data_IF_457770277154
#
_entry.id   IF_457770277154
#
_cell.length_a   1.000
_cell.length_b   1.000
_cell.length_c   1.000
_cell.angle_alpha   90.00
_cell.angle_beta   90.00
_cell.angle_gamma   90.00
#
_symmetry.space_group_name_H-M   'P 1'
#
loop_
_entity.id
_entity.type
_entity.pdbx_description
1 polymer ?
#
# COMPACT_ATOMS: atom_id res chain seq x y z
N UNK A 1 -23.54 -25.22 0.94
CA UNK A 1 -21.71 -25.22 1.20
C UNK A 1 -20.93 -23.92 1.83
N UNK A 2 -20.52 -24.35 2.81
CA UNK A 2 -18.97 -23.68 3.92
C UNK A 2 -18.63 -22.94 2.78
N UNK A 3 -18.80 -21.56 2.85
CA UNK A 3 -18.12 -19.96 1.59
C UNK A 3 -16.85 -19.99 2.18
N UNK A 4 -16.02 -20.39 1.04
CA UNK A 4 -14.62 -20.74 0.98
C UNK A 4 -13.97 -19.41 2.23
N UNK A 5 -12.66 -19.96 2.89
CA UNK A 5 -12.62 -19.05 4.25
C UNK A 5 -11.70 -18.10 3.29
N UNK A 6 -12.18 -16.74 3.31
CA UNK A 6 -11.69 -15.48 2.95
C UNK A 6 -10.44 -15.50 3.75
N UNK A 7 -8.87 -15.85 3.41
CA UNK A 7 -7.94 -15.53 3.86
C UNK A 7 -7.74 -14.14 4.57
N UNK A 8 -7.50 -13.36 6.14
CA UNK A 8 -7.98 -13.08 6.85
C UNK A 8 -6.55 -12.08 6.68
N UNK A 9 -6.43 -11.01 6.42
CA UNK A 9 -4.77 -10.46 6.16
C UNK A 9 -4.06 -10.44 7.25
N UNK A 10 -2.66 -10.94 7.02
CA UNK A 10 -2.29 -11.07 8.30
C UNK A 10 -1.37 -9.26 8.78
N UNK A 11 -1.64 -8.72 9.91
CA UNK A 11 -1.30 -7.23 10.17
C UNK A 11 -0.25 -7.71 10.99
N UNK A 12 1.00 -7.22 10.71
CA UNK A 12 2.46 -7.00 11.95
C UNK A 12 1.62 -5.71 12.72
N UNK A 13 1.65 -5.89 14.07
CA UNK A 13 1.98 -4.73 14.89
C UNK A 13 2.81 -4.53 15.92
N UNK A 14 3.84 -3.70 16.10
CA UNK A 14 5.34 -3.67 16.70
C UNK A 14 4.59 -3.68 17.87
N UNK A 15 5.29 -4.20 19.14
CA UNK A 15 4.95 -3.71 20.63
C UNK A 15 6.41 -3.97 21.14
N UNK A 16 6.39 -3.82 22.46
CA UNK A 16 7.47 -3.20 23.25
C UNK A 16 7.34 -3.66 24.67
N UNK A 17 7.84 -4.92 25.04
CA UNK A 17 7.80 -4.92 26.76
C UNK A 17 8.20 -4.29 27.35
N UNK A 18 9.15 -3.51 27.25
CA UNK A 18 10.26 -2.18 27.98
C UNK A 18 9.12 -1.11 28.00
N UNK A 19 7.80 -1.18 27.40
CA UNK A 19 7.19 0.00 27.04
C UNK A 19 5.47 -0.24 28.06
N UNK A 20 5.69 -0.24 29.38
CA UNK A 20 4.40 -0.12 30.42
C UNK A 20 3.51 0.73 29.86
N UNK A 21 2.98 1.61 29.32
CA UNK A 21 2.07 2.45 28.18
C UNK A 21 1.68 2.16 27.15
N UNK A 22 2.29 0.89 26.49
CA UNK A 22 2.17 0.25 25.06
C UNK A 22 0.33 -0.80 25.62
N UNK A 23 -0.32 -0.38 24.78
CA UNK A 23 -1.91 -1.34 24.49
C UNK A 23 -2.24 -1.73 23.55
N UNK A 24 -1.17 -2.96 23.55
CA UNK A 24 -1.47 -3.60 22.57
C UNK A 24 -2.50 -4.15 21.68
N UNK A 25 -3.41 -4.48 23.12
CA UNK A 25 -4.95 -5.13 22.94
C UNK A 25 -5.81 -4.61 22.07
N UNK A 26 -5.51 -2.58 21.99
CA UNK A 26 -6.31 -1.77 21.67
C UNK A 26 -6.31 -2.17 20.54
N UNK A 27 -5.25 -2.01 19.89
CA UNK A 27 -4.66 -2.20 18.61
C UNK A 27 -5.37 -3.77 17.91
N UNK A 28 -4.94 -4.43 18.47
CA UNK A 28 -5.06 -6.00 17.97
C UNK A 28 -6.74 -6.09 17.79
N UNK A 29 -7.32 -5.59 18.66
CA UNK A 29 -8.95 -5.60 18.90
C UNK A 29 -9.20 -4.56 17.58
N UNK A 30 -8.80 -3.70 17.26
CA UNK A 30 -9.36 -2.57 16.14
C UNK A 30 -8.93 -3.47 14.72
N UNK A 31 -7.75 -4.20 14.65
CA UNK A 31 -7.48 -4.96 13.70
C UNK A 31 -8.50 -5.75 13.34
N UNK A 32 -8.95 -7.01 14.66
CA UNK A 32 -9.91 -7.66 14.51
C UNK A 32 -11.47 -7.28 14.39
N UNK A 33 -11.53 -6.32 14.87
CA UNK A 33 -12.66 -5.56 13.61
C UNK A 33 -13.22 -5.29 12.60
N UNK A 34 -11.80 -4.75 12.24
CA UNK A 34 -11.71 -4.66 10.80
C UNK A 34 -11.53 -5.72 9.76
N UNK A 35 -11.99 -6.92 10.79
CA UNK A 35 -11.38 -8.37 10.19
C UNK A 35 -9.93 -8.86 9.43
N UNK A 36 -8.97 -8.41 10.24
CA UNK A 36 -7.63 -8.64 10.15
C UNK A 36 -7.35 -9.72 11.49
N UNK A 37 -6.16 -10.23 10.27
CA UNK A 37 -5.19 -11.54 11.95
C UNK A 37 -4.48 -10.48 12.61
N UNK A 38 -4.25 -9.68 13.61
CA UNK A 38 -3.36 -9.17 14.42
C UNK A 38 -2.05 -9.87 15.32
N UNK A 39 -0.37 -10.15 14.28
CA UNK A 39 0.35 -10.51 14.57
C UNK A 39 1.27 -9.86 15.63
N UNK A 40 1.38 -9.99 16.73
CA UNK A 40 2.29 -9.50 18.05
C UNK A 40 3.88 -9.32 17.09
N UNK A 41 4.49 -7.78 17.04
CA UNK A 41 5.97 -7.98 16.73
C UNK A 41 6.26 -7.99 17.93
N UNK A 42 7.45 -8.49 18.76
CA UNK A 42 8.33 -7.87 19.78
C UNK A 42 9.78 -7.11 19.31
N UNK A 43 9.79 -5.92 19.40
CA UNK A 43 10.78 -4.99 18.78
C UNK A 43 12.40 -5.66 19.29
N UNK A 44 12.26 -6.44 21.38
CA UNK A 44 13.20 -6.55 21.37
C UNK A 44 14.15 -8.44 20.79
N UNK A 45 13.10 -8.54 19.93
CA UNK A 45 13.77 -9.72 19.06
C UNK A 45 14.33 -8.97 17.42
N UNK A 46 14.11 -8.13 17.43
CA UNK A 46 14.64 -7.66 15.99
C UNK A 46 16.49 -7.36 16.32
N UNK A 47 17.60 -8.03 15.46
CA UNK A 47 18.46 -7.46 15.07
C UNK A 47 18.64 -7.08 13.70
N UNK A 48 19.47 -6.17 13.78
CA UNK A 48 20.04 -5.65 12.13
C UNK A 48 20.06 -6.99 11.05
N UNK A 49 19.39 -6.53 9.98
CA UNK A 49 19.60 -7.59 8.94
C UNK A 49 18.55 -8.99 9.23
N UNK A 50 17.76 -9.04 10.13
CA UNK A 50 16.73 -9.82 10.30
C UNK A 50 15.48 -9.77 9.26
N UNK A 51 14.87 -10.69 8.88
CA UNK A 51 13.57 -10.79 8.28
C UNK A 51 12.47 -10.66 8.85
N UNK A 52 11.43 -9.68 8.58
CA UNK A 52 9.99 -9.67 9.22
C UNK A 52 9.41 -10.55 9.43
N UNK A 53 8.66 -11.43 10.39
CA UNK A 53 7.95 -12.20 9.62
C UNK A 53 6.88 -11.81 8.56
N UNK A 54 6.08 -13.19 7.68
CA UNK A 54 5.39 -12.50 6.94
C UNK A 54 4.21 -11.81 7.00
N UNK A 55 3.42 -10.56 6.35
CA UNK A 55 2.73 -9.80 6.37
C UNK A 55 2.16 -9.05 5.58
N UNK A 56 1.00 -9.08 5.70
CA UNK A 56 -0.08 -8.10 4.41
C UNK A 56 0.14 -6.45 4.80
N UNK A 57 0.05 -6.57 6.11
CA UNK A 57 0.06 -5.07 6.42
C UNK A 57 0.80 -4.55 7.90
N UNK A 58 1.21 -3.19 7.94
CA UNK A 58 2.11 -3.20 9.39
C UNK A 58 1.36 -2.02 9.73
N UNK A 59 1.10 -2.26 10.89
CA UNK A 59 0.35 -1.21 12.50
C UNK A 59 1.40 -0.92 13.15
N UNK A 60 2.29 0.59 13.38
CA UNK A 60 3.23 1.04 14.24
C UNK A 60 2.36 1.75 15.16
N UNK A 61 2.81 1.08 17.01
CA UNK A 61 2.00 1.42 18.25
C UNK A 61 2.82 3.10 18.43
N UNK A 62 1.64 3.80 19.13
CA UNK A 62 2.60 4.99 20.13
C UNK A 62 3.26 4.27 21.24
N UNK A 63 3.68 5.56 22.25
CA UNK A 63 4.95 4.68 22.93
C UNK A 63 5.58 5.96 23.41
N UNK A 64 7.04 5.76 24.12
CA UNK A 64 8.18 6.28 24.16
C UNK A 64 8.28 6.91 23.13
N UNK A 65 9.70 8.08 23.74
CA UNK A 65 10.13 9.16 22.42
C UNK A 65 11.07 8.27 21.35
N UNK A 66 11.24 9.30 20.38
CA UNK A 66 12.11 8.50 19.38
C UNK A 66 13.47 9.23 19.63
N UNK A 67 14.30 8.86 19.83
CA UNK A 67 15.75 9.35 19.79
C UNK A 67 16.37 10.53 18.69
N UNK A 68 16.42 11.30 19.39
CA UNK A 68 17.18 12.78 18.99
C UNK A 68 18.12 12.76 17.73
N UNK A 69 19.47 11.46 18.14
CA UNK A 69 19.83 11.14 17.58
C UNK A 69 19.79 10.32 16.07
N UNK A 70 18.82 10.11 16.04
CA UNK A 70 18.30 9.43 14.76
C UNK A 70 17.82 10.25 13.63
N UNK A 71 17.44 11.71 13.67
CA UNK A 71 17.33 13.31 13.17
C UNK A 71 18.54 14.10 13.34
N UNK A 72 19.45 13.38 13.67
CA UNK A 72 20.50 14.73 13.97
C UNK A 72 20.42 15.93 14.88
N UNK A 73 19.61 15.86 15.81
CA UNK A 73 19.56 16.82 16.87
C UNK A 73 19.92 16.49 18.35
N UNK A 74 20.73 17.38 19.26
CA UNK A 74 20.69 17.04 20.37
C UNK A 74 19.29 16.74 21.45
N UNK A 75 19.71 16.33 22.65
CA UNK A 75 18.09 15.74 23.46
C UNK A 75 17.62 16.93 24.39
N UNK A 76 16.84 17.73 23.78
CA UNK A 76 15.83 17.94 24.94
C UNK A 76 16.00 18.08 26.39
N UNK A 77 16.28 19.15 27.20
CA UNK A 77 15.77 18.91 28.87
C UNK A 77 14.43 17.86 29.59
N UNK A 78 13.51 18.21 28.40
CA UNK A 78 12.35 17.22 28.64
C UNK A 78 11.94 15.80 27.98
N UNK A 79 12.79 15.59 27.38
CA UNK A 79 12.91 14.71 26.43
C UNK A 79 12.40 13.38 27.81
N UNK A 80 11.28 12.61 26.84
CA UNK A 80 10.64 11.28 27.57
C UNK A 80 11.93 9.96 27.80
N UNK A 81 11.36 8.70 27.86
CA UNK A 81 12.20 7.54 28.30
C UNK A 81 12.34 7.57 26.20
N UNK A 82 13.77 6.52 26.13
CA UNK A 82 14.05 6.15 25.07
C UNK A 82 13.90 4.43 25.27
N UNK A 83 13.64 3.67 23.90
CA UNK A 83 13.81 2.27 23.86
C UNK A 83 14.94 1.82 22.33
N UNK A 84 16.32 2.47 22.21
CA UNK A 84 16.94 2.53 21.01
C UNK A 84 16.60 1.00 20.40
N UNK A 85 16.20 -0.13 20.35
CA UNK A 85 16.08 -1.48 20.30
C UNK A 85 14.74 -1.08 19.55
N UNK A 86 13.41 -0.20 20.17
CA UNK A 86 12.08 -0.03 19.22
C UNK A 86 12.42 0.97 18.05
N UNK A 87 13.46 1.54 18.30
CA UNK A 87 13.65 2.88 17.19
C UNK A 87 14.41 1.89 16.06
N UNK A 88 15.51 0.83 16.72
CA UNK A 88 15.98 0.33 15.00
C UNK A 88 14.81 -0.62 13.96
N UNK A 89 14.53 -1.47 15.27
CA UNK A 89 13.30 -2.25 15.04
C UNK A 89 12.45 -1.32 13.88
N UNK A 90 11.37 -0.73 14.51
CA UNK A 90 10.61 0.59 13.66
C UNK A 90 10.64 1.06 12.67
N UNK A 91 12.11 1.42 12.71
CA UNK A 91 13.05 2.39 11.75
C UNK A 91 12.86 1.60 10.78
N UNK A 92 13.78 -0.08 10.61
CA UNK A 92 13.98 -0.94 9.35
C UNK A 92 12.56 -2.03 8.69
N UNK A 93 11.55 -1.42 10.12
CA UNK A 93 10.39 -1.77 9.42
C UNK A 93 9.59 -0.71 8.54
N UNK A 94 9.24 0.26 8.86
CA UNK A 94 8.99 1.61 8.01
C UNK A 94 9.64 2.04 7.02
N UNK A 95 11.04 1.60 6.94
CA UNK A 95 11.62 1.57 5.41
C UNK A 95 10.93 0.28 4.39
N UNK A 96 11.27 -0.76 5.45
CA UNK A 96 10.74 -2.07 4.21
C UNK A 96 9.26 -1.81 3.91
N UNK A 97 8.09 -1.01 4.58
CA UNK A 97 6.79 -0.95 4.38
C UNK A 97 6.96 0.31 3.03
N UNK A 98 7.59 1.18 3.21
CA UNK A 98 7.26 2.33 2.28
C UNK A 98 8.02 1.91 1.01
N UNK A 99 9.27 1.45 1.57
CA UNK A 99 9.80 0.93 -0.12
C UNK A 99 9.38 -0.13 -1.44
N UNK A 100 8.38 -1.06 -0.56
CA UNK A 100 7.93 -2.44 -0.86
C UNK A 100 6.28 -1.97 -0.68
N UNK A 101 6.01 -0.97 -1.03
CA UNK A 101 4.46 -0.56 -0.98
C UNK A 101 3.83 -1.62 0.24
N UNK A 102 4.10 -2.11 1.23
CA UNK A 102 3.26 -2.67 2.19
C UNK A 102 2.77 -1.54 2.76
N UNK A 103 1.17 -2.07 2.75
CA UNK A 103 0.26 -0.81 3.74
C UNK A 103 0.94 -0.85 5.20
N UNK A 104 1.07 0.92 5.66
CA UNK A 104 1.28 0.83 6.81
C UNK A 104 0.17 2.05 7.46
N UNK A 105 -0.07 1.41 8.27
CA UNK A 105 -0.67 2.54 9.44
C UNK A 105 -0.01 2.96 10.80
N UNK A 106 0.54 4.00 11.15
CA UNK A 106 1.50 4.84 11.80
C UNK A 106 0.29 5.47 12.78
N UNK A 107 0.68 5.06 14.22
CA UNK A 107 -0.14 5.52 15.09
C UNK A 107 0.91 6.44 16.53
N UNK A 108 0.64 7.82 16.54
CA UNK A 108 1.19 8.66 17.87
C UNK A 108 2.76 8.28 17.70
N UNK A 109 3.31 7.66 18.32
CA UNK A 109 5.23 7.75 17.76
C UNK A 109 5.26 7.15 16.52
N UNK A 110 4.15 6.10 16.21
CA UNK A 110 4.33 5.66 15.14
C UNK A 110 4.40 6.60 13.59
N UNK A 111 3.83 7.61 13.80
CA UNK A 111 3.43 8.39 12.87
C UNK A 111 5.10 9.71 13.06
N UNK A 112 5.49 9.54 13.66
CA UNK A 112 6.86 10.27 14.28
C UNK A 112 7.97 9.15 13.61
N UNK A 113 7.78 8.42 13.65
CA UNK A 113 8.86 7.22 13.00
C UNK A 113 8.64 7.24 11.71
N UNK A 114 7.88 7.39 11.17
CA UNK A 114 7.24 7.64 9.61
C UNK A 114 8.00 9.00 9.39
N UNK A 115 7.77 10.25 10.07
CA UNK A 115 8.18 11.54 9.21
C UNK A 115 9.76 10.95 9.59
N UNK A 116 10.58 10.73 10.63
CA UNK A 116 12.50 10.27 10.59
C UNK A 116 12.55 9.83 9.97
N UNK A 117 12.22 8.59 9.49
CA UNK A 117 12.53 7.73 8.70
C UNK A 117 12.60 8.23 7.10
N UNK A 118 11.45 9.07 6.63
CA UNK A 118 11.60 9.79 5.52
C UNK A 118 12.62 11.31 5.34
N UNK A 119 12.71 11.43 6.51
CA UNK A 119 14.49 12.30 6.54
C UNK A 119 13.60 13.47 7.40
N UNK A 120 12.55 13.78 7.98
CA UNK A 120 12.15 14.87 8.76
C UNK A 120 12.86 15.01 10.20
N UNK A 121 12.24 15.69 10.49
CA UNK A 121 12.76 15.63 12.80
C UNK A 121 11.20 15.85 13.50
N UNK A 122 11.84 16.03 14.97
CA UNK A 122 10.62 16.44 15.52
C UNK A 122 10.65 17.59 16.60
N UNK A 123 9.63 18.57 16.59
CA UNK A 123 9.43 18.90 17.90
C UNK A 123 9.37 18.27 19.17
N UNK A 124 10.59 18.70 20.26
CA UNK A 124 10.70 17.45 20.94
C UNK A 124 9.93 17.62 22.36
N UNK A 125 9.08 19.06 22.57
CA UNK A 125 8.27 19.23 23.50
C UNK A 125 7.68 20.34 23.39
N UNK A 126 6.53 20.32 23.73
CA UNK A 126 5.23 21.07 23.42
C UNK A 126 5.53 21.73 24.86
N UNK A 127 6.04 23.24 24.85
CA UNK A 127 5.54 23.93 26.50
C UNK A 127 4.43 24.37 26.63
N UNK A 128 3.37 24.42 26.12
CA UNK A 128 1.82 25.30 26.30
C UNK A 128 1.22 23.73 25.53
N UNK A 129 0.79 22.48 26.67
CA UNK A 129 0.81 21.69 26.54
C UNK A 129 -1.19 21.44 26.11
N UNK A 130 -1.84 22.23 26.40
CA UNK A 130 -3.30 22.59 26.39
C UNK A 130 -3.92 22.35 24.35
N UNK A 131 -4.48 21.81 23.86
CA UNK A 131 -5.10 20.43 24.65
C UNK A 131 -4.35 18.96 24.45
N UNK A 132 -3.19 19.38 23.56
CA UNK A 132 -2.03 17.78 23.47
C UNK A 132 -1.69 17.65 24.62
N UNK A 133 -2.12 17.08 25.74
CA UNK A 133 -1.75 15.97 26.84
C UNK A 133 -2.72 14.90 27.33
N UNK A 134 -2.16 13.68 27.71
CA UNK A 134 -3.34 13.21 28.76
C UNK A 134 -3.20 14.04 30.16
N UNK A 135 -4.92 13.97 30.39
CA UNK A 135 -5.14 14.25 31.75
C UNK A 135 -4.75 13.22 33.01
N UNK A 136 -3.77 13.91 34.02
CA UNK A 136 -3.31 13.16 34.89
C UNK A 136 -4.01 13.47 36.60
N UNK A 137 -4.61 11.73 37.42
CA UNK A 137 -5.38 12.69 39.08
C UNK A 137 -3.96 12.79 39.80
N UNK A 138 -4.48 13.07 40.60
CA UNK A 138 -3.39 13.18 41.65
C UNK A 138 -2.15 12.05 42.51
N UNK A 139 -2.68 11.41 41.88
CA UNK A 139 -1.42 9.48 42.00
C UNK A 139 -0.84 9.35 40.55
N UNK A 140 -0.88 10.31 39.43
CA UNK A 140 0.02 10.81 38.59
C UNK A 140 -0.74 9.33 37.42
N UNK A 141 -1.52 8.43 37.41
CA UNK A 141 -2.05 7.99 36.80
C UNK A 141 -2.85 8.41 35.46
N UNK A 142 -2.99 8.17 34.55
CA UNK A 142 -4.18 8.91 33.67
C UNK A 142 -5.39 8.61 33.66
N UNK A 143 -6.25 9.65 34.11
CA UNK A 143 -7.92 9.73 34.20
C UNK A 143 -8.32 9.86 32.93
N UNK A 144 -8.19 11.11 32.20
CA UNK A 144 -8.78 10.97 30.63
C UNK A 144 -7.36 11.48 29.65
N UNK A 145 -7.92 11.51 28.40
CA UNK A 145 -7.37 12.23 27.06
C UNK A 145 -7.44 13.66 27.25
N UNK A 146 -6.56 14.53 26.44
CA UNK A 146 -7.27 15.90 25.93
C UNK A 146 -7.39 15.72 24.76
N UNK A 147 -8.41 16.73 24.26
CA UNK A 147 -8.91 16.69 23.24
C UNK A 147 -9.17 17.98 22.20
N UNK A 148 -9.21 17.71 20.97
CA UNK A 148 -8.84 19.33 20.46
C UNK A 148 -9.68 18.82 18.97
N UNK A 149 -10.24 19.61 18.11
CA UNK A 149 -10.29 19.85 16.55
C UNK A 149 -9.02 19.16 15.50
N UNK A 150 -9.46 18.59 15.02
CA UNK A 150 -8.14 18.40 13.64
C UNK A 150 -8.92 18.69 11.93
N UNK A 151 -8.25 19.85 11.38
CA UNK A 151 -8.88 20.17 9.92
C UNK A 151 -8.72 19.24 9.37
N UNK A 152 -8.95 18.74 8.61
CA UNK A 152 -8.62 17.71 7.35
C UNK A 152 -8.27 18.49 6.16
N UNK A 153 -7.25 18.68 5.63
CA UNK A 153 -6.60 19.22 4.30
C UNK A 153 -7.21 17.97 2.77
N UNK A 154 -7.98 18.77 2.42
CA UNK A 154 -8.79 18.17 1.22
C UNK A 154 -7.47 17.63 -0.15
N UNK A 155 -8.17 16.15 -1.01
CA UNK A 155 -7.37 16.10 -1.74
C UNK A 155 -6.15 14.51 -1.18
N UNK A 156 -6.15 14.61 0.08
CA UNK A 156 -5.30 13.77 1.00
C UNK A 156 -5.94 11.73 0.93
N UNK A 157 -5.06 11.35 1.53
CA UNK A 157 -5.94 9.81 1.55
C UNK A 157 -6.95 9.85 2.95
N UNK A 158 -6.22 10.53 4.20
CA UNK A 158 -7.15 11.20 5.42
C UNK A 158 -8.37 11.65 4.75
N UNK A 159 -8.45 12.40 4.31
CA UNK A 159 -9.78 13.16 3.30
C UNK A 159 -10.74 12.06 2.66
N UNK A 160 -9.86 11.27 1.52
CA UNK A 160 -10.94 10.03 1.26
C UNK A 160 -11.56 9.28 2.62
N UNK A 161 -10.92 8.57 3.43
CA UNK A 161 -11.26 7.81 4.17
C UNK A 161 -12.02 8.33 4.98
N UNK A 162 -11.73 9.39 5.80
CA UNK A 162 -12.62 10.37 6.53
C UNK A 162 -14.20 11.18 6.19
N UNK A 163 -14.10 11.37 5.00
CA UNK A 163 -15.09 12.20 4.54
C UNK A 163 -15.31 13.00 4.95
N UNK A 164 -14.58 13.74 5.58
CA UNK A 164 -14.94 14.96 6.86
C UNK A 164 -14.38 15.60 6.36
N UNK A 165 -14.12 17.32 6.30
CA UNK A 165 -13.23 18.35 6.37
C UNK A 165 -12.72 18.76 8.12
N UNK A 166 -13.52 17.83 9.21
CA UNK A 166 -13.39 18.44 10.86
C UNK A 166 -12.99 17.03 11.42
N UNK A 167 -11.90 16.65 12.25
CA UNK A 167 -12.26 15.55 13.18
C UNK A 167 -12.34 16.18 14.37
N UNK A 168 -12.68 15.53 15.94
CA UNK A 168 -12.84 15.25 16.99
C UNK A 168 -12.00 14.40 17.49
N UNK A 169 -10.67 14.43 17.99
CA UNK A 169 -9.80 13.58 18.55
C UNK A 169 -9.35 13.29 19.72
N UNK A 170 -8.78 12.22 20.76
CA UNK A 170 -7.82 12.89 21.03
C UNK A 170 -6.49 12.91 21.79
N UNK A 171 -5.83 12.94 22.11
CA UNK A 171 -4.52 13.78 22.52
C UNK A 171 -4.00 13.23 23.92
N UNK A 172 -2.38 12.76 23.55
CA UNK A 172 -1.69 12.11 24.86
C UNK A 172 -0.06 12.51 24.25
N UNK A 173 0.23 13.13 23.40
CA UNK A 173 1.59 13.18 22.82
C UNK A 173 2.31 14.69 23.07
N UNK A 174 3.19 14.76 23.26
CA UNK A 174 4.42 15.79 23.38
C UNK A 174 5.42 16.49 22.77
N UNK A 175 5.61 15.34 21.80
CA UNK A 175 6.16 15.39 20.63
C UNK A 175 5.56 16.15 19.68
N UNK A 176 5.87 16.57 18.49
CA UNK A 176 4.86 16.81 17.77
C UNK A 176 5.85 17.16 15.73
N UNK A 177 5.35 16.82 15.22
CA UNK A 177 5.34 17.16 13.73
C UNK A 177 5.35 18.45 13.64
N UNK A 178 6.23 19.53 13.05
CA UNK A 178 4.97 20.84 12.68
C UNK A 178 5.38 20.73 10.65
N UNK A 179 5.34 21.91 10.11
CA UNK A 179 5.14 22.09 8.83
C UNK A 179 6.92 22.01 8.39
N UNK A 180 7.85 22.78 8.94
CA UNK A 180 9.44 22.97 8.91
C UNK A 180 9.58 21.80 9.91
N UNK A 181 9.03 21.10 9.93
CA UNK A 181 10.14 19.90 10.43
C UNK A 181 9.75 18.15 9.71
N UNK A 182 8.66 18.62 8.72
CA UNK A 182 7.74 17.60 8.09
C UNK A 182 9.03 16.64 6.93
N UNK A 183 8.92 15.92 6.96
CA UNK A 183 9.96 14.79 5.67
C UNK A 183 9.80 15.74 4.26
N UNK A 184 10.40 15.98 3.78
CA UNK A 184 10.31 16.39 2.01
C UNK A 184 9.17 15.63 1.57
N UNK A 185 9.34 14.00 1.73
CA UNK A 185 8.68 13.08 0.86
C UNK A 185 7.11 12.78 1.03
N UNK A 186 6.75 13.19 2.08
CA UNK A 186 5.48 13.36 2.97
C UNK A 186 4.45 14.31 2.81
N UNK A 187 3.34 14.43 2.95
CA UNK A 187 2.49 16.00 3.09
C UNK A 187 1.85 15.35 4.41
N UNK A 188 1.37 16.98 4.90
CA UNK A 188 0.60 17.03 5.94
C UNK A 188 -1.11 16.78 5.32
N UNK A 189 -1.85 15.91 6.08
CA UNK A 189 -3.00 15.53 5.75
C UNK A 189 -4.11 15.77 6.71
N UNK A 190 -3.62 16.00 8.36
CA UNK A 190 -4.55 17.02 8.96
C UNK A 190 -3.82 17.75 10.08
N UNK A 191 -3.85 18.73 10.18
CA UNK A 191 -3.76 19.71 10.84
C UNK A 191 -4.55 20.45 11.89
N UNK A 192 -3.74 21.03 13.52
CA UNK A 192 -4.25 21.88 14.49
C UNK A 192 -3.88 22.98 14.55
N UNK A 193 -4.68 23.71 15.16
CA UNK A 193 -3.90 25.41 15.57
C UNK A 193 -4.42 25.41 17.19
N UNK A 194 -5.35 24.44 17.65
CA UNK A 194 -5.86 24.81 18.81
C UNK A 194 -4.29 24.74 20.15
N UNK A 195 -4.81 25.06 21.01
CA UNK A 195 -3.37 25.62 21.80
C UNK A 195 -2.57 26.34 21.54
N UNK A 196 -2.61 26.82 20.38
CA UNK A 196 -1.94 28.30 20.04
C UNK A 196 -0.71 27.30 19.14
N UNK A 197 -0.69 26.52 18.83
CA UNK A 197 0.47 25.82 17.68
C UNK A 197 0.29 25.38 16.46
N UNK A 198 0.80 25.55 15.56
CA UNK A 198 0.24 24.95 14.25
C UNK A 198 1.53 23.62 14.28
N UNK A 199 0.41 22.46 14.61
CA UNK A 199 0.88 20.95 14.65
C UNK A 199 0.08 19.88 13.47
N UNK A 200 1.11 19.20 13.38
CA UNK A 200 0.54 18.50 12.39
C UNK A 200 -0.35 16.74 12.51
N UNK A 201 -0.68 16.47 12.73
CA UNK A 201 -1.79 15.56 13.17
C UNK A 201 -2.27 14.23 12.24
N UNK A 202 -1.98 14.90 10.95
CA UNK A 202 -1.88 13.27 10.19
C UNK A 202 -0.51 13.49 8.91
N UNK A 203 0.01 12.41 8.72
CA UNK A 203 1.06 12.70 7.43
C UNK A 203 0.70 11.72 6.38
N UNK A 204 0.64 11.49 4.92
CA UNK A 204 0.97 10.62 4.37
C UNK A 204 2.24 10.69 3.15
N UNK A 205 2.11 9.36 2.89
CA UNK A 205 2.87 9.56 1.96
C UNK A 205 2.01 9.35 0.57
N UNK A 206 2.29 10.36 -0.73
CA UNK A 206 1.19 10.47 -1.25
C UNK A 206 1.43 9.41 -2.80
N UNK A 207 2.79 9.08 -2.60
CA UNK A 207 3.06 8.05 -4.20
C UNK A 207 3.19 6.28 -3.14
N UNK A 208 2.38 5.92 -2.11
CA UNK A 208 2.36 5.12 -1.63
C UNK A 208 1.14 4.21 -1.62
N UNK A 209 1.21 2.88 -1.87
CA UNK A 209 -0.24 2.36 -1.79
C UNK A 209 -1.85 2.73 -0.49
N UNK A 210 -0.69 2.85 0.93
CA UNK A 210 -1.77 3.64 1.99
C UNK A 210 -0.52 3.67 2.84
N UNK A 211 0.09 4.61 3.27
CA UNK A 211 0.69 5.06 4.23
C UNK A 211 0.09 6.31 5.00
N UNK A 212 -0.14 5.75 5.86
CA UNK A 212 -1.03 7.04 6.67
C UNK A 212 -0.59 6.48 8.10
N UNK A 213 0.13 8.25 9.02
CA UNK A 213 0.17 8.17 9.80
C UNK A 213 -0.88 9.51 10.36
N UNK A 214 -1.23 9.04 11.68
CA UNK A 214 -1.84 9.77 13.06
C UNK A 214 -1.19 9.88 14.12
N UNK A 215 -1.49 11.35 14.19
CA UNK A 215 -0.76 11.34 15.63
C UNK A 215 -2.04 11.25 17.19
N UNK A 216 -3.26 11.41 17.00
CA UNK A 216 -4.19 10.76 17.78
C UNK A 216 -4.16 9.45 18.39
N UNK A 217 -4.69 8.87 19.02
CA UNK A 217 -4.89 7.28 19.54
C UNK A 217 -6.38 6.46 18.86
N UNK A 218 -6.80 6.55 17.33
CA UNK A 218 -7.71 6.06 16.88
C UNK A 218 -8.14 4.12 17.72
N UNK A 219 -7.23 3.91 18.63
CA UNK A 219 -7.19 2.65 19.13
C UNK A 219 -7.82 2.77 20.77
N UNK A 220 -7.89 3.86 20.58
CA UNK A 220 -8.32 3.90 21.88
C UNK A 220 -10.11 3.32 22.19
N UNK A 221 -10.71 2.64 23.25
CA UNK A 221 -12.04 2.28 23.34
C UNK A 221 -13.00 4.10 23.76
N UNK A 222 -12.32 5.10 24.11
CA UNK A 222 -12.91 6.36 24.05
C UNK A 222 -12.98 6.51 22.59
N UNK A 223 -12.70 6.47 21.96
CA UNK A 223 -12.88 7.08 20.55
C UNK A 223 -13.54 5.49 19.50
N UNK A 224 -13.10 4.64 19.61
CA UNK A 224 -13.52 3.61 18.82
C UNK A 224 -15.17 3.20 19.20
N UNK A 225 -15.43 3.70 20.75
CA UNK A 225 -16.93 3.16 21.33
C UNK A 225 -17.76 4.04 20.97
N UNK A 226 -17.87 5.49 20.08
CA UNK A 226 -18.75 6.74 20.19
C UNK A 226 -19.04 6.98 19.04
N UNK A 227 -20.41 6.47 18.41
CA UNK A 227 -20.08 6.45 16.57
C UNK A 227 -19.99 7.88 16.12
N UNK A 228 -20.20 8.80 16.43
CA UNK A 228 -19.37 10.43 16.03
C UNK A 228 -18.20 10.09 15.56
N UNK A 229 -17.18 9.71 16.80
CA UNK A 229 -16.00 9.71 16.26
C UNK A 229 -15.26 8.73 15.35
N UNK A 230 -16.17 7.84 14.53
CA UNK A 230 -16.08 6.46 13.42
C UNK A 230 -15.23 7.15 12.46
N UNK A 231 -15.20 8.10 11.92
CA UNK A 231 -14.25 8.59 10.75
C UNK A 231 -12.29 8.79 11.57
N UNK A 232 -12.47 9.33 12.45
CA UNK A 232 -11.67 9.70 12.86
C UNK A 232 -10.97 8.00 13.69
N UNK A 233 -11.71 7.01 13.87
CA UNK A 233 -10.93 5.95 14.86
C UNK A 233 -11.55 4.57 13.77
N UNK A 234 -12.72 3.60 13.98
CA UNK A 234 -12.56 2.47 12.81
C UNK A 234 -12.58 2.83 11.73
N UNK A 235 -13.06 3.84 10.83
CA UNK A 235 -12.56 3.85 9.33
C UNK A 235 -11.35 4.20 8.85
N UNK A 236 -10.36 4.41 10.05
CA UNK A 236 -8.97 4.32 9.37
C UNK A 236 -8.46 2.67 9.41
N UNK A 237 -8.54 1.85 9.94
CA UNK A 237 -8.19 0.86 10.28
C UNK A 237 -9.20 -0.20 9.17
N UNK A 238 -10.41 0.06 9.17
CA UNK A 238 -11.26 -0.42 7.69
C UNK A 238 -10.42 0.03 6.75
N UNK A 239 -10.55 0.86 6.43
CA UNK A 239 -9.80 1.15 5.12
C UNK A 239 -8.05 0.81 4.81
N UNK A 240 -7.46 0.90 6.27
CA UNK A 240 -5.78 -0.13 6.12
C UNK A 240 -5.75 -1.37 5.88
N UNK A 241 -7.33 -2.11 6.35
CA UNK A 241 -7.42 -3.25 6.24
C UNK A 241 -7.71 -3.85 4.50
N UNK A 242 -8.66 -2.45 4.22
CA UNK A 242 -8.67 -2.71 2.58
C UNK A 242 -7.18 -2.67 1.92
N UNK A 243 -6.67 -2.05 1.66
CA UNK A 243 -5.53 -1.66 1.36
C UNK A 243 -4.61 -3.12 1.59
N UNK A 244 -4.86 -3.48 2.43
CA UNK A 244 -4.13 -4.65 2.75
C UNK A 244 -4.56 -6.30 1.58
N UNK A 245 -5.72 -6.18 1.92
CA UNK A 245 -6.59 -6.94 0.90
C UNK A 245 -6.42 -7.27 -0.40
N UNK A 246 -6.36 -5.25 -0.89
CA UNK A 246 -6.07 -5.27 -2.15
C UNK A 246 -5.17 -5.56 -2.27
N UNK A 247 -4.35 -5.35 -1.75
CA UNK A 247 -2.41 -5.62 -1.68
C UNK A 247 -1.64 -6.84 -1.52
N UNK A 248 -2.84 -7.88 -1.62
CA UNK A 248 -2.85 -9.36 -1.44
C UNK A 248 -1.96 -10.20 -2.63
N UNK A 249 -1.36 -9.57 -3.23
CA UNK A 249 -0.31 -10.12 -4.59
C UNK A 249 0.98 -9.38 -4.56
N UNK A 250 1.57 -9.18 -3.34
CA UNK A 250 3.23 -9.54 -3.92
C UNK A 250 3.48 -10.71 -3.34
N UNK A 251 3.34 -11.85 -4.21
CA UNK A 251 3.51 -12.84 -4.17
C UNK A 251 5.56 -13.09 -3.07
N UNK A 252 4.90 -13.82 -1.95
CA UNK A 252 6.66 -14.34 -1.12
C UNK A 252 6.98 -15.69 -1.88
N UNK A 253 6.58 -16.07 -2.47
CA UNK A 253 7.29 -17.01 -3.67
C UNK A 253 7.29 -17.02 -4.98
N UNK A 254 7.79 -17.49 -6.32
CA UNK A 254 7.51 -17.61 -7.63
C UNK A 254 6.69 -17.83 -8.08
N UNK A 255 5.75 -17.04 -8.70
CA UNK A 255 4.43 -16.56 -9.30
C UNK A 255 4.31 -17.13 -10.96
N UNK A 256 3.51 -17.61 -11.37
CA UNK A 256 2.87 -17.58 -12.45
C UNK A 256 2.44 -16.39 -12.88
N UNK A 257 2.54 -15.93 -14.37
CA UNK A 257 1.93 -15.08 -14.83
C UNK A 257 1.48 -15.07 -16.36
N UNK A 258 0.47 -14.80 -16.52
CA UNK A 258 -0.23 -14.74 -18.07
C UNK A 258 0.41 -13.50 -18.72
N UNK A 259 0.89 -13.25 -19.15
CA UNK A 259 1.16 -11.63 -20.60
C UNK A 259 0.30 -11.70 -21.65
N UNK A 260 -0.13 -11.10 -21.82
CA UNK A 260 -0.92 -10.66 -23.16
C UNK A 260 -0.43 -9.84 -23.93
N UNK A 261 -0.71 -9.14 -25.63
CA UNK A 261 -0.30 -8.23 -25.93
C UNK A 261 1.35 -7.59 -25.98
N UNK A 262 1.74 -7.07 -25.61
CA UNK A 262 3.02 -6.00 -25.73
C UNK A 262 3.94 -7.09 -24.62
N UNK A 263 3.44 -7.58 -23.27
CA UNK A 263 4.06 -8.36 -22.57
C UNK A 263 4.45 -9.91 -22.67
N UNK A 264 3.95 -10.29 -23.88
CA UNK A 264 4.60 -10.98 -25.22
C UNK A 264 5.91 -10.96 -24.72
N UNK A 265 6.43 -9.40 -25.20
CA UNK A 265 7.78 -9.73 -26.43
C UNK A 265 9.00 -9.35 -24.76
N UNK A 266 9.66 -10.77 -25.36
CA UNK A 266 10.49 -11.03 -24.23
C UNK A 266 11.84 -9.78 -24.23
N UNK A 267 12.20 -9.00 -25.11
CA UNK A 267 12.86 -8.06 -24.55
C UNK A 267 12.14 -6.91 -23.91
N UNK A 268 11.02 -6.23 -23.84
CA UNK A 268 10.11 -5.87 -22.49
C UNK A 268 9.87 -6.68 -21.57
N UNK A 269 9.73 -7.49 -21.83
CA UNK A 269 9.19 -7.98 -20.49
C UNK A 269 11.03 -8.25 -19.07
N UNK A 270 12.17 -8.06 -20.22
CA UNK A 270 13.37 -7.91 -19.46
C UNK A 270 13.42 -6.44 -18.70
N UNK A 271 13.26 -5.30 -19.56
CA UNK A 271 13.33 -4.43 -19.06
C UNK A 271 12.25 -4.33 -17.91
N UNK A 272 11.11 -4.96 -17.61
CA UNK A 272 10.31 -4.89 -16.44
C UNK A 272 10.54 -5.87 -15.16
N UNK A 273 11.13 -7.10 -15.87
CA UNK A 273 11.05 -8.28 -14.67
C UNK A 273 12.22 -9.11 -15.07
N UNK A 274 13.79 -8.46 -15.39
CA UNK A 274 14.67 -9.44 -15.77
C UNK A 274 15.05 -10.74 -15.45
N UNK A 275 14.44 -10.91 -14.64
CA UNK A 275 14.64 -12.63 -14.36
C UNK A 275 13.47 -13.33 -14.30
N UNK A 276 12.00 -13.08 -15.08
CA UNK A 276 11.45 -13.79 -15.15
C UNK A 276 11.48 -14.80 -16.34
N UNK A 277 10.96 -15.86 -16.41
CA UNK A 277 11.12 -16.68 -17.15
C UNK A 277 10.23 -17.69 -18.12
N UNK A 278 9.88 -17.38 -19.43
CA UNK A 278 9.29 -17.55 -20.31
C UNK A 278 9.16 -19.23 -19.93
N UNK A 279 8.23 -19.93 -19.61
CA UNK A 279 7.51 -21.00 -19.45
C UNK A 279 6.94 -21.26 -20.80
N UNK A 280 6.12 -20.95 -21.28
CA UNK A 280 6.04 -21.19 -22.98
C UNK A 280 4.26 -20.58 -23.19
N UNK A 281 3.86 -20.98 -24.13
CA UNK A 281 2.44 -20.58 -24.37
C UNK A 281 1.32 -20.98 -23.61
N UNK A 282 0.15 -20.20 -23.58
CA UNK A 282 -0.96 -20.87 -23.07
C UNK A 282 -2.47 -20.20 -23.43
N UNK A 283 -3.67 -20.86 -23.01
CA UNK A 283 -4.68 -20.27 -23.47
C UNK A 283 -5.61 -19.99 -22.69
N UNK A 284 -5.97 -18.69 -22.55
CA UNK A 284 -7.30 -18.48 -22.17
C UNK A 284 -8.57 -18.47 -22.54
N UNK A 285 -9.54 -19.35 -21.85
CA UNK A 285 -10.48 -19.72 -22.50
C UNK A 285 -12.04 -18.37 -22.08
N UNK A 286 -12.78 -17.99 -23.26
CA UNK A 286 -13.82 -17.38 -22.75
C UNK A 286 -13.56 -15.67 -22.59
N UNK A 287 -12.69 -14.89 -23.22
CA UNK A 287 -12.24 -14.27 -23.21
C UNK A 287 -11.85 -13.88 -24.69
N UNK A 288 -12.03 -12.82 -24.90
CA UNK A 288 -11.50 -11.64 -26.27
C UNK A 288 -10.16 -10.56 -26.10
N UNK A 289 -9.51 -10.50 -26.83
CA UNK A 289 -8.03 -10.12 -27.12
C UNK A 289 -8.99 -7.88 -27.28
N UNK A 290 -8.86 -7.21 -26.14
CA UNK A 290 -9.50 -6.38 -26.72
C UNK A 290 -8.43 -4.98 -26.91
N UNK A 291 -8.95 -4.12 -27.06
CA UNK A 291 -7.83 -2.79 -26.98
C UNK A 291 -8.42 -1.44 -26.18
N UNK A 292 -8.80 -1.44 -25.23
CA UNK A 292 -9.89 -0.98 -24.64
C UNK A 292 -9.44 0.51 -23.67
N UNK A 293 -8.15 0.70 -23.40
CA UNK A 293 -7.52 1.88 -22.89
C UNK A 293 -6.22 2.55 -24.11
N UNK A 294 -6.33 3.76 -24.20
CA UNK A 294 -5.26 4.39 -25.21
C UNK A 294 -4.22 4.59 -24.60
N UNK A 295 -3.36 4.47 -25.47
CA UNK A 295 -1.62 4.80 -24.80
C UNK A 295 -1.10 6.13 -25.51
N UNK A 296 -1.07 7.35 -25.20
CA UNK A 296 -0.89 8.38 -25.68
C UNK A 296 0.62 8.94 -25.96
N UNK A 297 1.42 8.32 -25.06
CA UNK A 297 2.78 8.18 -24.54
C UNK A 297 3.53 7.45 -25.54
N UNK A 298 3.63 6.01 -25.45
CA UNK A 298 4.13 5.47 -25.74
C UNK A 298 3.94 4.29 -27.04
N UNK A 299 2.99 4.24 -27.31
CA UNK A 299 2.06 3.37 -28.37
C UNK A 299 1.27 4.49 -29.73
N UNK A 300 0.77 5.21 -28.87
CA UNK A 300 -0.40 5.97 -29.72
C UNK A 300 -1.17 5.50 -30.32
N UNK A 301 -1.94 4.54 -30.04
CA UNK A 301 -3.17 3.97 -30.38
C UNK A 301 -3.52 2.97 -28.73
N UNK A 302 -4.81 2.48 -28.89
CA UNK A 302 -5.37 1.40 -28.35
C UNK A 302 -3.63 0.01 -27.88
N UNK A 303 -4.08 -0.19 -26.67
CA UNK A 303 -3.23 -1.11 -26.10
C UNK A 303 -4.25 -2.02 -25.67
N UNK A 304 -3.65 -3.60 -25.41
CA UNK A 304 -4.13 -4.62 -25.10
C UNK A 304 -5.54 -5.17 -23.50
N UNK A 305 -6.32 -5.47 -24.08
CA UNK A 305 -6.84 -5.84 -22.60
C UNK A 305 -7.68 -7.58 -23.02
N UNK A 306 -8.07 -7.97 -22.08
CA UNK A 306 -8.56 -8.91 -22.19
C UNK A 306 -10.07 -9.17 -21.18
N UNK A 307 -11.04 -9.14 -21.98
CA UNK A 307 -12.40 -9.30 -21.97
C UNK A 307 -13.46 -10.60 -22.12
N UNK A 308 -14.05 -10.77 -21.10
CA UNK A 308 -14.76 -11.53 -20.68
C UNK A 308 -15.90 -11.44 -22.48
N UNK A 309 -16.00 -12.90 -22.53
CA UNK A 309 -15.93 -13.36 -23.87
C UNK A 309 -16.45 -14.48 -24.66
N UNK A 310 -17.91 -15.58 -24.04
CA UNK A 310 -18.17 -16.97 -24.38
C UNK A 310 -18.11 -17.10 -25.39
N UNK A 311 -16.71 -18.69 -25.55
CA UNK A 311 -16.92 -18.73 -26.58
C UNK A 311 -15.27 -18.96 -27.55
N UNK A 312 -14.96 -17.87 -26.97
CA UNK A 312 -14.13 -16.83 -27.58
C UNK A 312 -12.52 -17.24 -26.68
N UNK A 313 -11.08 -17.35 -27.17
CA UNK A 313 -10.21 -17.31 -26.29
C UNK A 313 -9.27 -16.50 -26.45
N UNK A 314 -8.15 -16.27 -26.34
CA UNK A 314 -7.17 -15.56 -26.11
C UNK A 314 -5.58 -16.37 -25.92
N UNK A 315 -4.53 -16.15 -26.74
CA UNK A 315 -3.45 -17.07 -26.28
C UNK A 315 -1.99 -15.78 -26.37
N UNK A 316 -1.84 -16.01 -24.83
CA UNK A 316 -0.57 -15.17 -24.44
C UNK A 316 0.81 -16.24 -23.98
N UNK A 317 1.59 -15.33 -23.30
CA UNK A 317 3.05 -15.99 -22.52
C UNK A 317 2.49 -16.50 -21.24
N UNK A 318 2.91 -18.01 -21.37
CA UNK A 318 2.92 -17.97 -19.78
C UNK A 318 5.04 -17.54 -18.70
N UNK A 319 4.87 -17.25 -18.08
CA UNK A 319 6.24 -16.62 -17.21
C UNK A 319 5.68 -16.82 -16.10
N UNK A 320 7.25 -17.65 -15.45
CA UNK A 320 7.43 -17.62 -14.27
C UNK A 320 8.19 -16.55 -13.44
N UNK A 321 8.02 -16.01 -12.36
CA UNK A 321 8.19 -14.18 -12.15
C UNK A 321 8.49 -14.74 -10.38
N UNK A 322 9.81 -14.06 -10.29
CA UNK A 322 9.86 -14.08 -8.67
C UNK A 322 9.55 -13.27 -8.45
N UNK A 323 9.09 -13.38 -6.74
CA UNK A 323 8.72 -12.64 -6.30
C UNK A 323 9.23 -11.02 -5.85
N UNK A 324 10.48 -10.85 -5.83
CA UNK A 324 10.79 -9.41 -5.96
C UNK A 324 10.50 -8.63 -6.90
N UNK A 325 10.44 -8.81 -8.23
CA UNK A 325 9.79 -8.46 -9.32
C UNK A 325 8.53 -8.08 -9.26
N UNK A 326 7.48 -9.00 -8.21
CA UNK A 326 6.20 -8.68 -8.68
C UNK A 326 5.43 -7.03 -8.62
N UNK A 327 6.47 -6.35 -7.97
CA UNK A 327 6.16 -4.37 -7.88
C UNK A 327 6.44 -3.73 -9.12
N UNK A 328 7.83 -4.54 -9.53
CA UNK A 328 8.12 -3.48 -11.15
C UNK A 328 7.02 -3.98 -11.71
N UNK A 329 6.58 -5.39 -12.06
CA UNK A 329 5.64 -5.66 -13.02
C UNK A 329 3.84 -4.65 -12.93
N UNK A 330 3.54 -4.71 -11.57
CA UNK A 330 2.32 -3.86 -11.36
C UNK A 330 3.20 -2.28 -12.05
N UNK A 331 4.31 -2.20 -11.13
CA UNK A 331 4.42 -0.27 -11.64
C UNK A 331 3.87 -0.11 -13.26
N UNK A 332 4.68 -1.18 -13.91
CA UNK A 332 4.96 -0.89 -15.49
C UNK A 332 3.17 -0.86 -16.20
N UNK A 333 2.78 -2.35 -15.59
CA UNK A 333 0.97 -2.55 -15.98
C UNK A 333 0.51 -1.01 -15.56
N UNK A 334 0.40 -0.23 -14.95
CA UNK A 334 0.28 1.38 -14.50
C UNK A 334 -1.03 0.75 -13.21
N UNK A 335 -0.67 -0.32 -12.40
CA UNK A 335 -1.58 -0.28 -10.97
C UNK A 335 -1.31 1.24 -10.37
N UNK A 336 -0.32 1.80 -10.39
CA UNK A 336 -0.44 2.73 -9.31
C UNK A 336 0.18 4.50 -10.17
N UNK A 337 -0.81 4.28 -11.51
CA UNK A 337 -1.37 5.27 -11.81
C UNK A 337 -2.46 6.08 -11.20
N UNK A 338 -2.94 7.40 -11.60
CA UNK A 338 -3.78 8.13 -11.07
C UNK A 338 -5.08 8.35 -12.53
N UNK A 339 -5.50 8.44 -13.09
CA UNK A 339 -6.26 6.54 -12.43
C UNK A 339 -6.00 5.56 -13.20
N UNK A 340 -6.13 4.68 -11.95
CA UNK A 340 -5.12 3.02 -12.43
C UNK A 340 -5.41 2.42 -13.77
N UNK A 341 -4.39 2.04 -14.81
CA UNK A 341 -4.76 1.86 -15.97
C UNK A 341 -5.25 0.48 -16.07
N UNK A 342 -4.49 -0.34 -15.16
CA UNK A 342 -5.14 -2.21 -15.10
C UNK A 342 -5.18 -2.59 -13.26
N UNK A 343 -5.76 -3.48 -13.18
CA UNK A 343 -6.22 -4.17 -12.12
C UNK A 343 -5.46 -5.36 -12.31
N UNK A 344 -4.91 -6.03 -11.17
CA UNK A 344 -4.32 -7.48 -10.83
C UNK A 344 -5.89 -8.39 -11.51
N UNK A 345 -5.70 -9.20 -12.12
CA UNK A 345 -6.62 -10.56 -12.06
C UNK A 345 -6.28 -11.59 -11.74
N UNK A 346 -6.98 -12.69 -11.37
CA UNK A 346 -6.41 -14.53 -11.55
C UNK A 346 -7.07 -14.65 -12.09
N UNK A 347 -6.57 -15.54 -13.26
CA UNK A 347 -6.98 -15.98 -14.70
C UNK A 347 -6.50 -17.97 -14.82
N UNK A 348 -7.13 -18.66 -14.84
CA UNK A 348 -6.76 -20.12 -15.17
C UNK A 348 -6.48 -20.19 -16.90
N UNK A 349 -5.70 -20.34 -17.16
CA UNK A 349 -4.79 -21.08 -18.80
C UNK A 349 -4.93 -22.56 -18.98
N UNK A 350 -4.89 -22.84 -19.92
CA UNK A 350 -4.72 -24.13 -20.11
C UNK A 350 -3.00 -24.17 -21.34
N UNK A 351 -2.66 -24.96 -20.59
CA UNK A 351 -1.42 -25.00 -21.65
C UNK A 351 -1.19 -25.97 -22.93
N UNK A 352 -0.52 -25.98 -23.84
CA UNK A 352 -0.36 -27.16 -24.82
C UNK A 352 -0.39 -28.56 -24.50
N UNK A 353 0.01 -29.02 -23.33
CA UNK A 353 0.21 -30.09 -22.78
C UNK A 353 -1.40 -30.39 -22.24
N UNK A 354 -2.56 -29.50 -21.96
CA UNK A 354 -3.84 -29.71 -21.72
C UNK A 354 -3.75 -29.02 -20.21
N UNK A 355 -2.65 -29.25 -19.51
CA UNK A 355 -2.57 -28.66 -18.07
C UNK A 355 -3.12 -26.95 -17.61
N UNK A 356 -4.29 -27.47 -16.56
CA UNK A 356 -4.58 -26.42 -16.02
C UNK A 356 -4.37 -25.56 -15.27
N UNK A 357 -3.63 -23.91 -15.02
CA UNK A 357 -2.81 -23.54 -14.40
C UNK A 357 -3.46 -22.31 -14.37
N UNK A 358 -3.32 -21.86 -13.04
CA UNK A 358 -4.27 -20.63 -12.34
C UNK A 358 -2.73 -19.73 -12.19
N UNK A 359 -2.87 -18.52 -12.75
CA UNK A 359 -2.00 -17.58 -12.88
C UNK A 359 -2.48 -16.26 -12.92
N UNK A 360 -1.69 -15.12 -12.18
CA UNK A 360 -1.43 -13.59 -12.48
C UNK A 360 -1.96 -13.18 -14.11
N UNK A 361 -2.60 -12.26 -14.18
CA UNK A 361 -2.73 -11.57 -15.23
C UNK A 361 -3.42 -10.08 -14.80
N UNK A 362 -3.24 -9.37 -15.76
CA UNK A 362 -3.70 -7.63 -15.79
C UNK A 362 -5.18 -7.53 -16.40
N UNK A 363 -5.80 -6.56 -16.11
CA UNK A 363 -7.65 -6.35 -17.01
C UNK A 363 -7.29 -4.81 -16.96
N UNK A 364 -7.69 -4.04 -17.84
CA UNK A 364 -8.28 -2.61 -17.57
C UNK A 364 -9.40 -2.11 -16.41
N UNK A 365 -8.70 -1.34 -15.90
CA UNK A 365 -9.86 -1.16 -14.71
C UNK A 365 -11.38 -0.50 -15.18
N UNK A 366 -11.41 0.81 -16.44
CA UNK A 366 -12.39 1.22 -16.62
C UNK A 366 -11.60 1.12 -18.31
N UNK A 367 -12.58 0.14 -19.49
CA UNK A 367 -12.23 -0.15 -20.63
C UNK A 367 -13.17 0.88 -21.27
N UNK A 368 -12.58 1.98 -22.47
CA UNK A 368 -13.36 2.53 -22.74
C UNK A 368 -13.12 1.78 -24.51
N UNK A 369 -14.83 1.49 -24.66
CA UNK A 369 -14.64 0.90 -26.37
C UNK A 369 -15.03 1.95 -27.41
N UNK A 370 -14.22 3.59 -27.21
CA UNK A 370 -13.72 4.01 -28.24
C UNK A 370 -12.53 4.71 -28.43
N UNK A 371 -11.72 4.07 -27.71
CA UNK A 371 -10.31 3.47 -28.08
C UNK A 371 -9.97 3.12 -29.45
N UNK A 372 -8.94 4.18 -30.20
CA UNK A 372 -8.97 3.87 -31.61
C UNK A 372 -8.22 2.51 -31.35
N UNK A 373 -7.79 1.64 -32.53
CA UNK A 373 -6.87 0.66 -32.71
C UNK A 373 -5.56 1.00 -32.73
N UNK A 374 -5.00 -0.61 -32.40
CA UNK A 374 -3.33 -0.41 -31.81
C UNK A 374 -2.57 0.59 -33.09
N UNK A 375 -1.73 0.61 -32.50
CA UNK A 375 -0.61 1.28 -33.69
C UNK A 375 0.00 0.20 -34.21
N UNK A 376 0.82 0.70 -35.24
CA UNK A 376 1.71 0.01 -35.85
C UNK A 376 2.90 -0.57 -35.33
N UNK A 377 3.96 0.08 -34.66
CA UNK A 377 4.07 -0.59 -33.59
C UNK A 377 4.05 -1.46 -32.47
N UNK A 378 2.51 -1.19 -31.78
CA UNK A 378 2.04 -2.32 -30.69
C UNK A 378 1.68 -3.43 -31.47
N UNK A 379 1.49 -3.50 -32.99
CA UNK A 379 0.68 -3.98 -33.64
C UNK A 379 2.11 -5.34 -34.15
N UNK A 380 3.34 -5.32 -34.41
CA UNK A 380 4.33 -5.23 -35.04
C UNK A 380 5.03 -6.13 -33.23
N UNK A 381 5.08 -5.25 -32.18
CA UNK A 381 5.41 -5.89 -30.78
C UNK A 381 4.85 -7.10 -30.37
N UNK A 382 3.39 -7.17 -30.57
CA UNK A 382 2.32 -8.23 -30.11
C UNK A 382 2.86 -9.30 -31.18
N UNK A 383 3.02 -9.19 -32.07
CA UNK A 383 3.25 -10.17 -33.12
C UNK A 383 4.89 -10.68 -33.44
N UNK A 384 5.82 -10.35 -32.92
CA UNK A 384 7.24 -10.67 -32.58
C UNK A 384 6.94 -11.45 -30.86
N UNK A 385 5.97 -11.18 -30.17
CA UNK A 385 5.49 -11.63 -28.96
C UNK A 385 5.28 -12.93 -29.12
N UNK A 386 3.87 -12.87 -30.10
CA UNK A 386 3.49 -14.59 -30.31
C UNK A 386 4.10 -15.02 -31.13
N UNK A 387 5.20 -14.78 -32.10
CA UNK A 387 5.88 -16.03 -32.61
C UNK A 387 6.99 -16.19 -31.70
N UNK A 388 7.74 -15.37 -31.45
CA UNK A 388 8.41 -16.00 -30.07
C UNK A 388 8.40 -16.61 -29.23
N UNK A 389 6.98 -16.80 -28.40
CA UNK A 389 6.18 -17.42 -27.65
C UNK A 389 6.02 -19.12 -28.32
N UNK A 390 5.66 -18.82 -29.59
CA UNK A 390 4.93 -19.69 -30.27
C UNK A 390 3.65 -20.31 -29.71
N UNK A 391 2.84 -19.17 -30.27
CA UNK A 391 1.62 -19.67 -30.66
C UNK A 391 0.95 -19.87 -31.75
N UNK A 392 -0.30 -20.37 -31.03
CA UNK A 392 -0.71 -21.31 -32.52
C UNK A 392 -0.69 -20.45 -33.83
N UNK A 393 -0.33 -20.95 -35.14
CA UNK A 393 -0.22 -20.16 -36.38
C UNK A 393 -1.33 -19.44 -37.02
N UNK A 394 -2.33 -20.16 -36.30
CA UNK A 394 -4.07 -19.73 -37.07
C UNK A 394 -3.85 -18.49 -35.69
N UNK A 395 -3.71 -18.64 -34.52
CA UNK A 395 -4.12 -17.24 -33.59
C UNK A 395 -3.07 -16.35 -34.32
N UNK A 396 -1.91 -16.69 -34.49
CA UNK A 396 -1.25 -15.24 -35.12
C UNK A 396 -1.23 -14.82 -36.78
N UNK A 397 -2.04 -15.43 -37.43
CA UNK A 397 -2.74 -14.97 -38.19
C UNK A 397 -3.79 -13.69 -38.15
N UNK A 398 -4.87 -14.40 -37.22
CA UNK A 398 -5.47 -13.63 -36.69
C UNK A 398 -5.10 -11.85 -36.81
N UNK A 399 -4.25 -12.16 -35.13
CA UNK A 399 -3.60 -10.99 -34.88
C UNK A 399 -2.93 -10.35 -36.34
N UNK A 400 -2.47 -10.64 -37.00
CA UNK A 400 -2.19 -9.89 -38.24
C UNK A 400 -2.82 -9.21 -39.06
N UNK A 401 -3.82 -10.16 -39.13
CA UNK A 401 -5.16 -9.43 -40.25
C UNK A 401 -6.22 -8.10 -39.37
N UNK A 402 -5.60 -8.07 -38.30
CA UNK A 402 -6.71 -7.18 -37.30
C UNK A 402 -6.10 -5.88 -37.98
N UNK A 403 -6.96 -4.28 -37.90
CA UNK A 403 -6.59 -2.95 -38.78
C UNK A 403 -5.79 -2.39 -37.28
N UNK A 404 -4.82 -1.72 -37.62
CA UNK A 404 -4.21 -0.32 -37.21
C UNK A 404 -3.98 0.41 -37.43
N UNK A 405 -3.91 1.84 -36.29
CA UNK A 405 -4.10 2.76 -36.66
C UNK A 405 -3.03 3.99 -37.64
N UNK A 406 -2.42 3.00 -38.35
CA UNK A 406 -1.28 3.62 -38.99
C UNK A 406 -0.16 4.32 -38.53
N UNK A 407 -0.27 4.73 -36.89
CA UNK A 407 0.91 5.36 -36.64
C UNK A 407 2.00 4.72 -36.25
N UNK A 408 3.50 5.40 -36.42
CA UNK A 408 4.77 4.55 -35.79
C UNK A 408 4.91 4.70 -33.92
#
# INVERSE_FOLDING_TARGET
>A
MPMPDVLRPRILITRSEDDPGERWQDYADRVRAASGEPIPFDVALYRRGDVFPAHDGLVLTGGVDVDPARYGEPPHERLGRLVPARDEAEFALTRAALAGGRPLLAICRGMQVMNVVSGGTLHQHLEEREPHRSRRGADGVTIDSGWHGVEVIGGTLLSRVTKTAHLRVNSRHHQAVTRARLAPGLVASGMTSEGGLEVVEAIEAPHHPFALGVQWHPERSEMAATPALHAGSGALFEAFLHACTAGQATPETPFLYFGYGSSMDADRMRQTAPHARLIGSARLADHALAFSIESKNTWHGGVADILPSPGDEVWGALWLVPPEESHALDEHEGLFREPPAYRRVTVEVTTPSGDRVRCRSYQVVMPDPRTPPPSKAFKEALLRGARTVGLPPAYVARLAAMPDNGRA
#
